data_IF_105545491533
#
_entry.id   IF_105545491533
#
_cell.length_a   1.000
_cell.length_b   1.000
_cell.length_c   1.000
_cell.angle_alpha   90.00
_cell.angle_beta   90.00
_cell.angle_gamma   90.00
#
_symmetry.space_group_name_H-M   'P 1'
#
loop_
_entity.id
_entity.type
_entity.pdbx_description
1 polymer ?
#
# COMPACT_ATOMS: atom_id res chain seq x y z
N UNK A 24 29.56 30.34 29.26
CA UNK A 24 28.20 30.41 28.73
C UNK A 24 27.87 29.17 27.91
N UNK A 25 28.63 28.93 26.84
CA UNK A 25 28.44 27.71 26.08
C UNK A 25 29.22 26.54 26.69
N UNK A 26 30.45 26.80 27.13
CA UNK A 26 31.25 25.73 27.74
C UNK A 26 30.59 25.22 29.01
N UNK A 27 30.09 26.13 29.85
CA UNK A 27 29.42 25.71 31.07
C UNK A 27 28.18 24.88 30.75
N UNK A 28 27.40 25.32 29.75
CA UNK A 28 26.20 24.59 29.39
C UNK A 28 26.55 23.19 28.91
N UNK A 29 27.62 23.08 28.10
CA UNK A 29 28.04 21.77 27.60
C UNK A 29 28.47 20.88 28.76
N UNK A 30 29.23 21.46 29.71
CA UNK A 30 29.69 20.68 30.84
C UNK A 30 28.50 20.16 31.63
N UNK A 31 27.46 20.99 31.75
CA UNK A 31 26.27 20.57 32.48
C UNK A 31 25.55 19.45 31.73
N UNK A 32 25.48 19.55 30.40
CA UNK A 32 24.89 18.47 29.61
C UNK A 32 25.61 17.16 29.83
N UNK A 33 26.95 17.21 29.95
CA UNK A 33 27.71 16.02 30.26
C UNK A 33 27.16 15.22 31.45
N UNK A 34 26.41 15.86 32.34
CA UNK A 34 25.77 15.17 33.46
C UNK A 34 24.25 15.16 33.32
N UNK A 35 23.74 15.24 32.10
CA UNK A 35 22.31 15.21 31.84
C UNK A 35 22.03 14.23 30.70
N UNK A 36 20.75 13.94 30.49
CA UNK A 36 20.32 13.00 29.47
C UNK A 36 19.58 13.72 28.35
N UNK A 37 19.82 13.29 27.12
CA UNK A 37 19.18 13.86 25.95
C UNK A 37 17.93 13.06 25.62
N UNK A 38 16.91 13.74 25.11
CA UNK A 38 15.69 13.06 24.69
C UNK A 38 15.83 12.65 23.24
N UNK A 39 15.89 11.34 23.00
CA UNK A 39 15.99 10.80 21.66
C UNK A 39 14.64 10.24 21.24
N UNK A 40 14.58 9.62 20.08
CA UNK A 40 13.32 9.12 19.53
C UNK A 40 13.61 7.91 18.65
N UNK A 41 12.58 7.10 18.46
CA UNK A 41 12.59 5.96 17.55
C UNK A 41 13.19 6.38 16.22
N UNK A 42 13.93 5.50 15.53
CA UNK A 42 14.44 5.89 14.22
C UNK A 42 13.30 6.27 13.28
N UNK A 43 13.49 7.39 12.58
CA UNK A 43 12.49 7.97 11.70
C UNK A 43 12.72 7.56 10.26
N UNK A 44 11.69 7.04 9.60
CA UNK A 44 11.81 6.57 8.23
C UNK A 44 11.11 7.54 7.28
N UNK A 45 11.88 8.12 6.36
CA UNK A 45 11.31 8.98 5.33
C UNK A 45 10.40 8.19 4.40
N UNK A 46 10.78 6.93 4.15
CA UNK A 46 10.06 6.08 3.23
C UNK A 46 8.62 5.80 3.59
N UNK A 47 8.31 5.75 4.89
CA UNK A 47 6.97 5.37 5.33
C UNK A 47 5.94 6.28 4.68
N UNK A 48 4.93 5.66 4.07
CA UNK A 48 3.88 6.37 3.35
C UNK A 48 2.53 5.92 3.88
N UNK A 49 1.48 6.47 3.28
CA UNK A 49 0.11 6.14 3.64
C UNK A 49 -0.29 4.98 2.74
N UNK A 50 -0.20 3.76 3.27
CA UNK A 50 -0.51 2.56 2.49
C UNK A 50 -2.03 2.43 2.42
N UNK A 51 -2.62 3.20 1.50
CA UNK A 51 -4.07 3.27 1.41
C UNK A 51 -4.69 1.98 0.91
N UNK A 52 -4.01 1.27 0.01
CA UNK A 52 -4.57 0.04 -0.53
C UNK A 52 -4.77 -1.00 0.54
N UNK A 53 -3.78 -1.16 1.44
CA UNK A 53 -3.90 -2.13 2.51
C UNK A 53 -5.01 -1.77 3.48
N UNK A 54 -5.16 -0.47 3.80
CA UNK A 54 -6.19 -0.05 4.73
C UNK A 54 -7.59 -0.18 4.13
N UNK A 55 -7.74 0.10 2.84
CA UNK A 55 -9.05 0.11 2.22
C UNK A 55 -9.49 -1.25 1.70
N UNK A 56 -8.58 -2.10 1.29
CA UNK A 56 -8.95 -3.39 0.71
C UNK A 56 -9.45 -4.33 1.80
N UNK A 57 -10.65 -4.87 1.70
CA UNK A 57 -11.09 -5.89 2.65
C UNK A 57 -10.26 -7.15 2.51
N UNK A 58 -10.07 -7.84 3.64
CA UNK A 58 -9.24 -9.03 3.72
C UNK A 58 -10.10 -10.25 4.04
N UNK A 59 -10.00 -11.27 3.20
CA UNK A 59 -10.77 -12.49 3.35
C UNK A 59 -9.81 -13.63 3.68
N UNK A 60 -10.18 -14.43 4.67
CA UNK A 60 -9.33 -15.48 5.18
C UNK A 60 -9.35 -16.66 4.22
N UNK A 61 -8.17 -17.18 3.89
CA UNK A 61 -8.04 -18.36 3.04
C UNK A 61 -7.41 -19.47 3.86
N UNK A 62 -7.70 -20.71 3.47
CA UNK A 62 -7.19 -21.89 4.14
C UNK A 62 -6.27 -22.63 3.18
N UNK A 63 -5.08 -22.98 3.65
CA UNK A 63 -4.11 -23.67 2.84
C UNK A 63 -3.38 -22.81 1.84
N UNK A 64 -3.57 -21.49 1.90
CA UNK A 64 -2.92 -20.59 0.97
C UNK A 64 -3.47 -20.65 -0.44
N UNK A 65 -4.70 -21.14 -0.60
CA UNK A 65 -5.33 -21.27 -1.90
C UNK A 65 -6.74 -20.70 -1.84
N UNK A 66 -7.11 -19.98 -2.90
CA UNK A 66 -8.43 -19.37 -2.99
C UNK A 66 -8.98 -19.63 -4.39
N UNK A 67 -10.19 -20.17 -4.47
CA UNK A 67 -10.81 -20.53 -5.74
C UNK A 67 -11.86 -19.50 -6.11
N UNK A 68 -11.82 -19.04 -7.36
CA UNK A 68 -12.80 -18.09 -7.88
C UNK A 68 -13.49 -18.75 -9.07
N UNK A 69 -14.81 -18.91 -8.96
CA UNK A 69 -15.60 -19.47 -10.06
C UNK A 69 -15.96 -18.34 -11.02
N UNK A 70 -15.28 -18.31 -12.16
CA UNK A 70 -15.43 -17.25 -13.15
C UNK A 70 -16.16 -17.75 -14.38
N UNK A 71 -16.87 -16.84 -15.04
CA UNK A 71 -17.62 -17.18 -16.25
C UNK A 71 -16.75 -17.00 -17.49
N UNK A 258 -12.29 -22.66 -16.62
CA UNK A 258 -11.66 -23.20 -15.41
C UNK A 258 -11.56 -22.13 -14.33
N UNK A 259 -11.93 -22.48 -13.10
CA UNK A 259 -11.82 -21.51 -12.00
C UNK A 259 -10.37 -21.08 -11.80
N UNK A 260 -10.20 -19.80 -11.47
CA UNK A 260 -8.87 -19.26 -11.22
C UNK A 260 -8.42 -19.60 -9.81
N UNK A 261 -7.16 -20.00 -9.69
CA UNK A 261 -6.57 -20.38 -8.42
C UNK A 261 -5.62 -19.29 -7.95
N UNK A 262 -5.76 -18.89 -6.69
CA UNK A 262 -4.95 -17.82 -6.11
C UNK A 262 -4.09 -18.40 -4.99
N UNK A 263 -2.77 -18.35 -5.16
CA UNK A 263 -1.82 -18.80 -4.16
C UNK A 263 -1.21 -17.60 -3.45
N UNK A 264 -1.12 -17.68 -2.12
CA UNK A 264 -0.58 -16.57 -1.35
C UNK A 264 0.91 -16.37 -1.63
N UNK A 265 1.26 -15.15 -1.98
CA UNK A 265 2.65 -14.75 -2.12
C UNK A 265 3.23 -14.35 -0.77
N UNK A 266 4.55 -14.47 -0.65
CA UNK A 266 5.25 -14.24 0.60
C UNK A 266 6.20 -13.05 0.42
N UNK A 267 6.13 -12.11 1.34
CA UNK A 267 7.14 -11.06 1.47
C UNK A 267 7.93 -11.38 2.72
N UNK A 268 9.16 -11.87 2.55
CA UNK A 268 9.95 -12.33 3.68
C UNK A 268 11.36 -11.77 3.60
N UNK A 269 11.98 -11.64 4.76
CA UNK A 269 13.33 -11.10 4.85
C UNK A 269 13.96 -11.62 6.13
N UNK A 270 15.27 -11.46 6.23
CA UNK A 270 16.06 -11.93 7.36
C UNK A 270 16.51 -10.70 8.15
N UNK A 271 16.13 -10.66 9.42
CA UNK A 271 16.57 -9.61 10.33
C UNK A 271 17.77 -10.13 11.10
N UNK A 272 18.90 -9.44 10.98
CA UNK A 272 20.15 -9.80 11.64
C UNK A 272 20.48 -8.78 12.71
N UNK A 273 20.63 -9.25 13.94
CA UNK A 273 20.90 -8.40 15.10
C UNK A 273 22.07 -8.96 15.88
N UNK A 274 23.03 -8.09 16.22
CA UNK A 274 24.18 -8.57 16.96
C UNK A 274 23.76 -9.01 18.36
N UNK A 275 24.47 -10.00 18.87
CA UNK A 275 24.17 -10.52 20.21
C UNK A 275 24.39 -9.44 21.28
N UNK A 276 25.42 -8.60 21.10
CA UNK A 276 25.68 -7.49 22.01
C UNK A 276 24.52 -6.50 22.05
N UNK A 277 23.96 -6.18 20.88
CA UNK A 277 22.82 -5.26 20.82
C UNK A 277 21.63 -5.85 21.55
N UNK A 278 21.37 -7.14 21.33
CA UNK A 278 20.25 -7.79 21.97
C UNK A 278 20.42 -7.99 23.46
N UNK A 279 21.66 -7.93 23.95
CA UNK A 279 21.92 -8.16 25.37
C UNK A 279 22.02 -6.88 26.20
N UNK A 280 22.68 -5.85 25.68
CA UNK A 280 23.01 -4.66 26.47
C UNK A 280 22.06 -3.50 26.25
N UNK A 281 21.87 -3.09 24.99
CA UNK A 281 21.14 -1.87 24.64
C UNK A 281 19.63 -2.08 24.68
N UNK A 282 19.11 -2.24 25.91
CA UNK A 282 17.68 -2.43 26.14
C UNK A 282 17.17 -1.55 27.27
N UNK A 283 17.95 -0.56 27.73
CA UNK A 283 17.55 0.23 28.90
C UNK A 283 16.39 1.17 28.58
N UNK A 284 16.50 2.12 27.64
CA UNK A 284 15.35 3.01 27.40
C UNK A 284 14.28 2.33 26.58
N UNK A 285 14.70 1.52 25.62
CA UNK A 285 13.79 0.89 24.67
C UNK A 285 14.45 -0.34 24.09
N UNK A 286 13.62 -1.30 23.68
CA UNK A 286 14.10 -2.59 23.21
C UNK A 286 14.52 -2.45 21.76
N UNK A 287 15.82 -2.50 21.51
CA UNK A 287 16.34 -2.24 20.17
C UNK A 287 15.98 -3.36 19.20
N UNK A 288 15.94 -4.60 19.66
CA UNK A 288 15.53 -5.68 18.76
C UNK A 288 14.07 -5.52 18.37
N UNK A 289 13.22 -5.09 19.32
CA UNK A 289 11.83 -4.83 18.99
C UNK A 289 11.69 -3.67 18.00
N UNK A 290 12.49 -2.61 18.17
CA UNK A 290 12.42 -1.50 17.24
C UNK A 290 12.90 -1.90 15.86
N UNK A 291 13.94 -2.73 15.78
CA UNK A 291 14.38 -3.24 14.50
C UNK A 291 13.32 -4.10 13.84
N UNK A 292 12.63 -4.92 14.63
CA UNK A 292 11.52 -5.71 14.10
C UNK A 292 10.39 -4.83 13.59
N UNK A 293 10.08 -3.74 14.30
CA UNK A 293 9.04 -2.83 13.85
C UNK A 293 9.40 -2.19 12.52
N UNK A 294 10.65 -1.72 12.39
CA UNK A 294 11.08 -1.14 11.12
C UNK A 294 11.09 -2.17 9.99
N UNK A 295 11.49 -3.41 10.30
CA UNK A 295 11.45 -4.47 9.31
C UNK A 295 10.02 -4.77 8.84
N UNK A 296 9.08 -4.80 9.78
CA UNK A 296 7.68 -5.03 9.42
C UNK A 296 7.14 -3.87 8.58
N UNK A 297 7.54 -2.64 8.91
CA UNK A 297 7.12 -1.49 8.11
C UNK A 297 7.63 -1.58 6.69
N UNK A 298 8.90 -1.97 6.51
CA UNK A 298 9.44 -2.15 5.16
C UNK A 298 8.72 -3.27 4.43
N UNK A 299 8.40 -4.36 5.14
CA UNK A 299 7.63 -5.44 4.55
C UNK A 299 6.28 -4.96 4.05
N UNK A 300 5.59 -4.14 4.86
CA UNK A 300 4.29 -3.64 4.46
C UNK A 300 4.40 -2.71 3.26
N UNK A 301 5.47 -1.91 3.21
CA UNK A 301 5.66 -1.04 2.05
C UNK A 301 5.85 -1.83 0.77
N UNK A 302 6.70 -2.88 0.81
CA UNK A 302 6.87 -3.68 -0.41
C UNK A 302 5.62 -4.51 -0.71
N UNK A 303 4.84 -4.88 0.31
CA UNK A 303 3.54 -5.50 0.07
C UNK A 303 2.62 -4.56 -0.71
N UNK A 304 2.58 -3.30 -0.29
CA UNK A 304 1.75 -2.31 -0.99
C UNK A 304 2.23 -2.12 -2.41
N UNK A 305 3.55 -2.14 -2.62
CA UNK A 305 4.07 -2.04 -3.97
C UNK A 305 3.64 -3.22 -4.82
N UNK A 306 3.67 -4.43 -4.25
CA UNK A 306 3.32 -5.63 -5.01
C UNK A 306 1.83 -5.74 -5.28
N UNK A 307 0.99 -5.17 -4.40
CA UNK A 307 -0.45 -5.18 -4.65
C UNK A 307 -0.83 -4.41 -5.91
N UNK A 308 0.05 -3.57 -6.42
CA UNK A 308 -0.23 -2.77 -7.61
C UNK A 308 0.62 -3.22 -8.79
N UNK A 309 1.91 -3.43 -8.58
CA UNK A 309 2.86 -3.58 -9.66
C UNK A 309 3.22 -5.02 -10.00
N UNK A 310 2.68 -6.00 -9.28
CA UNK A 310 3.03 -7.38 -9.58
C UNK A 310 2.37 -7.84 -10.86
N UNK A 311 3.05 -8.74 -11.58
CA UNK A 311 2.56 -9.24 -12.84
C UNK A 311 1.66 -10.46 -12.69
N UNK A 312 1.48 -10.96 -11.47
CA UNK A 312 0.64 -12.12 -11.24
C UNK A 312 -0.72 -11.75 -10.66
N UNK A 313 -0.73 -11.01 -9.55
CA UNK A 313 -1.98 -10.57 -8.94
C UNK A 313 -2.08 -9.06 -8.80
N UNK A 314 -1.20 -8.29 -9.43
CA UNK A 314 -1.26 -6.85 -9.32
C UNK A 314 -2.52 -6.29 -9.96
N UNK A 315 -3.03 -5.20 -9.36
CA UNK A 315 -4.24 -4.58 -9.88
C UNK A 315 -4.00 -3.96 -11.25
N UNK A 316 -2.83 -3.34 -11.44
CA UNK A 316 -2.52 -2.69 -12.70
C UNK A 316 -2.36 -3.68 -13.85
N UNK A 317 -2.24 -4.97 -13.57
CA UNK A 317 -2.07 -5.97 -14.60
C UNK A 317 -3.19 -7.00 -14.62
N UNK A 318 -4.10 -6.97 -13.66
CA UNK A 318 -5.24 -7.87 -13.61
C UNK A 318 -6.54 -7.17 -13.97
N UNK A 319 -6.48 -6.17 -14.85
CA UNK A 319 -7.66 -5.44 -15.25
C UNK A 319 -8.08 -5.94 -16.62
N UNK A 320 -9.39 -6.11 -16.81
CA UNK A 320 -9.91 -6.60 -18.06
C UNK A 320 -9.66 -5.57 -19.15
N UNK A 321 -9.35 -6.05 -20.35
CA UNK A 321 -9.06 -5.15 -21.47
C UNK A 321 -10.23 -4.23 -21.79
N UNK A 322 -11.46 -4.70 -21.60
CA UNK A 322 -12.61 -3.82 -21.77
C UNK A 322 -12.67 -2.75 -20.69
N UNK A 323 -12.12 -3.02 -19.50
CA UNK A 323 -12.14 -2.07 -18.40
C UNK A 323 -11.04 -1.02 -18.48
N UNK A 324 -9.99 -1.22 -19.27
CA UNK A 324 -8.95 -0.21 -19.45
C UNK A 324 -9.36 0.76 -20.55
N UNK A 325 -9.38 2.05 -20.24
CA UNK A 325 -9.76 3.09 -21.19
C UNK A 325 -8.71 4.18 -21.22
N UNK A 326 -8.49 4.81 -22.38
CA UNK A 326 -7.51 5.91 -22.46
C UNK A 326 -8.14 7.28 -22.29
N UNK A 327 -7.32 8.32 -22.28
CA UNK A 327 -7.80 9.69 -22.21
C UNK A 327 -7.92 10.27 -23.61
N UNK A 328 -8.94 11.11 -23.80
CA UNK A 328 -9.19 11.68 -25.12
C UNK A 328 -8.07 12.61 -25.57
N UNK A 329 -7.56 13.44 -24.67
CA UNK A 329 -6.50 14.40 -25.00
C UNK A 329 -5.18 14.12 -24.32
N UNK A 330 -5.21 13.47 -23.17
CA UNK A 330 -4.01 13.11 -22.43
C UNK A 330 -4.01 13.61 -21.00
N UNK A 331 -4.39 14.88 -20.77
CA UNK A 331 -4.62 15.32 -19.40
C UNK A 331 -5.85 14.66 -18.82
N UNK A 332 -5.89 14.43 -17.51
CA UNK A 332 -7.09 13.84 -16.88
C UNK A 332 -8.26 14.79 -16.69
N UNK A 333 -9.00 15.01 -17.78
CA UNK A 333 -10.13 15.93 -17.81
C UNK A 333 -11.31 15.32 -17.05
N UNK A 334 -12.25 16.15 -16.59
CA UNK A 334 -13.48 15.60 -15.99
C UNK A 334 -14.26 14.64 -16.88
N UNK A 335 -14.19 14.79 -18.21
CA UNK A 335 -14.82 13.83 -19.10
C UNK A 335 -14.22 12.43 -18.95
N UNK A 336 -12.89 12.35 -18.87
CA UNK A 336 -12.25 11.06 -18.65
C UNK A 336 -12.62 10.50 -17.29
N UNK A 337 -12.73 11.35 -16.27
CA UNK A 337 -13.19 10.88 -14.97
C UNK A 337 -14.59 10.30 -15.06
N UNK A 338 -15.48 10.95 -15.83
CA UNK A 338 -16.84 10.44 -15.99
C UNK A 338 -16.85 9.10 -16.72
N UNK A 339 -16.01 8.96 -17.75
CA UNK A 339 -15.91 7.67 -18.44
C UNK A 339 -15.42 6.57 -17.49
N UNK A 340 -14.41 6.89 -16.69
CA UNK A 340 -13.91 5.93 -15.71
C UNK A 340 -14.99 5.55 -14.71
N UNK A 341 -15.77 6.53 -14.27
CA UNK A 341 -16.86 6.25 -13.35
C UNK A 341 -17.90 5.34 -14.00
N UNK A 342 -18.20 5.58 -15.27
CA UNK A 342 -19.22 4.77 -15.94
C UNK A 342 -18.74 3.35 -16.19
N UNK A 343 -17.43 3.13 -16.29
CA UNK A 343 -16.95 1.76 -16.45
C UNK A 343 -17.34 0.89 -15.26
N UNK A 344 -17.00 1.32 -14.05
CA UNK A 344 -17.44 0.67 -12.82
C UNK A 344 -18.62 1.47 -12.29
N UNK A 345 -19.82 1.17 -12.78
CA UNK A 345 -20.96 2.00 -12.42
C UNK A 345 -21.75 1.46 -11.24
N UNK A 346 -21.41 0.26 -10.75
CA UNK A 346 -22.14 -0.39 -9.68
C UNK A 346 -21.33 -0.28 -8.39
N UNK A 347 -21.76 0.62 -7.51
CA UNK A 347 -21.16 0.86 -6.20
C UNK A 347 -19.65 1.07 -6.29
N UNK A 348 -19.18 2.14 -6.93
CA UNK A 348 -17.73 2.40 -7.02
C UNK A 348 -17.19 2.82 -5.67
N UNK A 349 -16.18 2.09 -5.18
CA UNK A 349 -15.64 2.34 -3.87
C UNK A 349 -14.79 3.60 -3.75
N UNK A 350 -13.66 3.63 -4.45
CA UNK A 350 -12.76 4.78 -4.35
C UNK A 350 -11.85 4.82 -5.56
N UNK A 351 -11.23 5.97 -5.76
CA UNK A 351 -10.23 6.17 -6.79
C UNK A 351 -8.83 6.18 -6.18
N UNK A 352 -7.87 5.63 -6.91
CA UNK A 352 -6.48 5.61 -6.50
C UNK A 352 -5.61 6.26 -7.57
N UNK A 353 -4.77 7.21 -7.18
CA UNK A 353 -3.97 7.94 -8.15
C UNK A 353 -2.67 8.40 -7.50
N UNK A 354 -1.69 8.69 -8.35
CA UNK A 354 -0.44 9.28 -7.90
C UNK A 354 -0.67 10.73 -7.49
N UNK A 355 0.16 11.27 -6.59
CA UNK A 355 0.05 12.71 -6.25
C UNK A 355 0.18 13.62 -7.46
N UNK A 356 1.09 13.31 -8.40
CA UNK A 356 1.16 14.08 -9.64
C UNK A 356 -0.14 13.98 -10.42
N UNK A 357 -0.75 12.79 -10.46
CA UNK A 357 -2.03 12.64 -11.14
C UNK A 357 -3.10 13.49 -10.48
N UNK A 358 -3.16 13.48 -9.15
CA UNK A 358 -4.14 14.28 -8.41
C UNK A 358 -3.93 15.77 -8.69
N UNK A 359 -2.68 16.21 -8.71
CA UNK A 359 -2.40 17.61 -9.07
C UNK A 359 -2.90 17.93 -10.47
N UNK A 360 -2.75 17.00 -11.41
CA UNK A 360 -3.19 17.25 -12.78
C UNK A 360 -4.71 17.34 -12.88
N UNK A 361 -5.43 16.43 -12.22
CA UNK A 361 -6.89 16.51 -12.22
C UNK A 361 -7.37 17.79 -11.56
N UNK A 362 -6.71 18.20 -10.47
CA UNK A 362 -7.11 19.45 -9.82
C UNK A 362 -6.83 20.66 -10.70
N UNK A 363 -5.78 20.62 -11.52
CA UNK A 363 -5.56 21.73 -12.44
C UNK A 363 -6.57 21.76 -13.58
N UNK A 364 -7.06 20.59 -14.01
CA UNK A 364 -8.18 20.57 -14.95
C UNK A 364 -9.45 21.14 -14.31
N UNK A 365 -9.71 20.80 -13.05
CA UNK A 365 -10.87 21.34 -12.35
C UNK A 365 -10.80 22.86 -12.28
N UNK A 366 -9.63 23.39 -11.91
CA UNK A 366 -9.47 24.83 -11.80
C UNK A 366 -9.63 25.51 -13.16
N UNK A 367 -9.10 24.90 -14.21
CA UNK A 367 -9.24 25.47 -15.55
C UNK A 367 -10.70 25.49 -16.00
N UNK A 368 -11.51 24.51 -15.59
CA UNK A 368 -12.90 24.47 -16.00
C UNK A 368 -13.84 25.23 -15.06
N UNK A 369 -13.33 25.79 -13.97
CA UNK A 369 -14.17 26.52 -13.04
C UNK A 369 -14.98 25.63 -12.12
N UNK A 370 -14.46 24.45 -11.80
CA UNK A 370 -15.14 23.46 -10.98
C UNK A 370 -14.43 23.32 -9.65
N UNK A 371 -15.17 23.42 -8.55
CA UNK A 371 -14.59 23.13 -7.24
C UNK A 371 -15.33 21.93 -6.65
N UNK A 372 -14.81 20.73 -6.85
CA UNK A 372 -15.42 19.52 -6.26
C UNK A 372 -15.42 19.53 -4.74
N UNK A 373 -16.46 18.95 -4.18
CA UNK A 373 -16.56 18.81 -2.73
C UNK A 373 -15.58 17.78 -2.20
N UNK A 374 -14.97 18.09 -1.07
CA UNK A 374 -14.02 17.22 -0.39
C UNK A 374 -14.76 16.34 0.60
N UNK A 375 -14.66 15.03 0.44
CA UNK A 375 -15.38 14.10 1.31
C UNK A 375 -14.58 13.88 2.59
N UNK A 376 -15.30 13.71 3.69
CA UNK A 376 -14.71 13.43 5.00
C UNK A 376 -14.80 11.93 5.24
N UNK A 377 -13.69 11.24 4.97
CA UNK A 377 -13.60 9.79 5.17
C UNK A 377 -12.96 9.53 6.52
N UNK A 378 -13.74 8.99 7.46
CA UNK A 378 -13.31 8.77 8.84
C UNK A 378 -12.84 10.11 9.39
N UNK A 379 -11.63 10.22 9.93
CA UNK A 379 -11.09 11.47 10.41
C UNK A 379 -10.26 12.21 9.40
N UNK A 380 -10.27 11.78 8.14
CA UNK A 380 -9.44 12.35 7.09
C UNK A 380 -10.33 12.99 6.04
N UNK A 381 -9.96 14.20 5.61
CA UNK A 381 -10.61 14.89 4.50
C UNK A 381 -9.83 14.62 3.21
N UNK A 382 -10.56 14.18 2.18
CA UNK A 382 -9.95 13.74 0.93
C UNK A 382 -10.66 14.37 -0.26
N UNK A 383 -9.93 14.59 -1.35
CA UNK A 383 -10.57 14.99 -2.60
C UNK A 383 -11.45 13.89 -3.18
N UNK A 384 -12.50 14.30 -3.88
CA UNK A 384 -13.43 13.33 -4.42
C UNK A 384 -13.97 13.81 -5.77
N UNK A 385 -14.45 12.87 -6.56
CA UNK A 385 -15.11 13.13 -7.84
C UNK A 385 -16.48 12.47 -7.79
N UNK A 386 -17.53 13.30 -7.69
CA UNK A 386 -18.90 12.82 -7.67
C UNK A 386 -19.15 11.86 -6.51
N UNK A 387 -18.59 12.18 -5.35
CA UNK A 387 -18.80 11.38 -4.17
C UNK A 387 -17.85 10.23 -4.00
N UNK A 388 -16.95 9.99 -4.95
CA UNK A 388 -16.00 8.90 -4.90
C UNK A 388 -14.67 9.45 -4.37
N UNK A 389 -14.26 9.07 -3.15
CA UNK A 389 -13.02 9.62 -2.59
C UNK A 389 -11.80 9.21 -3.40
N UNK A 390 -10.84 10.13 -3.49
CA UNK A 390 -9.61 9.94 -4.23
C UNK A 390 -8.48 9.80 -3.23
N UNK A 391 -7.67 8.75 -3.40
CA UNK A 391 -6.61 8.41 -2.48
C UNK A 391 -5.27 8.48 -3.17
N UNK A 392 -4.30 9.23 -2.64
CA UNK A 392 -2.97 9.28 -3.25
C UNK A 392 -2.14 8.05 -2.93
N UNK A 393 -1.36 7.61 -3.92
CA UNK A 393 -0.50 6.44 -3.75
C UNK A 393 0.69 6.62 -4.67
N UNK A 394 1.89 6.68 -4.11
CA UNK A 394 3.09 6.85 -4.90
C UNK A 394 3.60 5.55 -5.52
N UNK A 395 3.02 4.40 -5.17
CA UNK A 395 3.45 3.14 -5.75
C UNK A 395 3.02 3.00 -7.20
N UNK A 396 2.04 3.76 -7.64
CA UNK A 396 1.60 3.75 -9.04
C UNK A 396 2.70 4.38 -9.88
N UNK A 397 3.21 3.68 -10.89
CA UNK A 397 4.35 4.19 -11.64
C UNK A 397 4.04 5.44 -12.45
N UNK A 398 5.05 6.28 -12.60
CA UNK A 398 5.02 7.42 -13.51
C UNK A 398 6.11 7.20 -14.54
N UNK A 399 5.71 7.05 -15.79
CA UNK A 399 6.65 6.69 -16.83
C UNK A 399 7.56 7.88 -17.19
N UNK A 400 8.63 7.56 -17.91
CA UNK A 400 9.59 8.56 -18.36
C UNK A 400 8.96 9.55 -19.33
N UNK A 401 7.89 9.17 -20.02
CA UNK A 401 7.09 10.09 -20.82
C UNK A 401 6.12 10.91 -19.97
N UNK A 402 6.26 10.84 -18.64
CA UNK A 402 5.46 11.60 -17.68
C UNK A 402 3.98 11.25 -17.83
N UNK A 403 3.69 9.96 -17.67
CA UNK A 403 2.33 9.44 -17.75
C UNK A 403 2.11 8.47 -16.58
N UNK A 404 0.86 8.36 -16.16
CA UNK A 404 0.49 7.50 -15.04
C UNK A 404 -0.90 6.94 -15.31
N UNK A 405 -1.46 6.27 -14.31
CA UNK A 405 -2.77 5.64 -14.43
C UNK A 405 -3.60 5.92 -13.19
N UNK A 406 -4.92 5.85 -13.35
CA UNK A 406 -5.88 6.07 -12.27
C UNK A 406 -6.74 4.83 -12.16
N UNK A 407 -6.96 4.36 -10.93
CA UNK A 407 -7.70 3.13 -10.68
C UNK A 407 -8.99 3.43 -9.95
N UNK A 408 -10.09 2.87 -10.44
CA UNK A 408 -11.39 2.90 -9.78
C UNK A 408 -11.75 1.48 -9.38
N UNK A 409 -12.13 1.29 -8.12
CA UNK A 409 -12.32 -0.04 -7.55
C UNK A 409 -13.65 -0.13 -6.83
N UNK A 410 -14.30 -1.29 -6.96
CA UNK A 410 -15.35 -1.71 -6.05
C UNK A 410 -14.74 -2.76 -5.13
N UNK A 411 -15.00 -2.65 -3.83
CA UNK A 411 -14.32 -3.49 -2.85
C UNK A 411 -15.34 -4.28 -2.05
N UNK A 412 -15.03 -5.55 -1.83
CA UNK A 412 -15.88 -6.40 -1.03
C UNK A 412 -16.18 -7.75 -1.66
N UNK A 413 -16.25 -8.77 -0.82
CA UNK A 413 -16.56 -10.12 -1.29
C UNK A 413 -18.05 -10.24 -1.59
N UNK A 414 -18.91 -9.65 -0.76
CA UNK A 414 -20.34 -9.72 -0.96
C UNK A 414 -20.83 -8.88 -2.12
N UNK A 415 -20.05 -7.88 -2.55
CA UNK A 415 -20.42 -7.03 -3.66
C UNK A 415 -19.69 -7.41 -4.94
N UNK A 416 -18.99 -8.54 -4.93
CA UNK A 416 -18.19 -9.01 -6.06
C UNK A 416 -17.18 -7.93 -6.46
N UNK A 417 -16.35 -7.55 -5.50
CA UNK A 417 -15.33 -6.55 -5.70
C UNK A 417 -13.93 -7.08 -5.48
N UNK A 418 -12.97 -6.15 -5.57
CA UNK A 418 -11.58 -6.48 -5.32
C UNK A 418 -11.37 -6.72 -3.83
N UNK A 419 -10.77 -7.86 -3.48
CA UNK A 419 -10.53 -8.24 -2.10
C UNK A 419 -9.04 -8.52 -1.93
N UNK A 420 -8.62 -8.54 -0.69
CA UNK A 420 -7.24 -8.91 -0.33
C UNK A 420 -7.27 -10.29 0.29
N UNK A 421 -6.24 -11.08 0.01
CA UNK A 421 -6.16 -12.46 0.49
C UNK A 421 -5.00 -12.61 1.47
N UNK A 422 -5.29 -13.17 2.64
CA UNK A 422 -4.28 -13.39 3.65
C UNK A 422 -4.67 -14.64 4.43
N UNK A 423 -3.84 -15.03 5.40
CA UNK A 423 -4.16 -16.17 6.25
C UNK A 423 -3.76 -15.88 7.70
N UNK A 424 -4.72 -15.44 8.51
CA UNK A 424 -4.41 -15.20 9.90
C UNK A 424 -4.44 -16.52 10.67
N UNK A 425 -3.89 -16.50 11.88
CA UNK A 425 -3.85 -17.70 12.68
C UNK A 425 -2.60 -18.55 12.56
N UNK A 426 -1.78 -18.31 11.53
CA UNK A 426 -0.54 -19.05 11.31
C UNK A 426 0.28 -19.15 12.60
N UNK A 427 1.07 -20.20 12.79
CA UNK A 427 1.85 -20.30 14.02
C UNK A 427 3.09 -19.43 13.98
N UNK A 428 3.52 -19.02 15.18
CA UNK A 428 4.64 -18.10 15.37
C UNK A 428 4.29 -16.71 14.83
N UNK A 429 3.01 -16.35 14.92
CA UNK A 429 2.54 -15.12 14.33
C UNK A 429 2.86 -13.92 15.21
N UNK A 430 3.18 -12.80 14.56
CA UNK A 430 3.51 -11.56 15.27
C UNK A 430 2.31 -10.65 15.06
N UNK A 431 2.11 -10.16 13.86
CA UNK A 431 0.95 -9.40 13.46
C UNK A 431 0.06 -10.30 12.61
N UNK A 432 -1.16 -9.87 12.26
CA UNK A 432 -2.06 -10.76 11.50
C UNK A 432 -1.47 -11.16 10.16
N UNK A 433 -1.37 -12.47 9.93
CA UNK A 433 -0.78 -13.07 8.72
C UNK A 433 0.71 -12.83 8.56
N UNK A 434 1.38 -12.34 9.60
CA UNK A 434 2.82 -12.11 9.60
C UNK A 434 3.46 -12.89 10.74
N UNK A 435 4.50 -13.65 10.43
CA UNK A 435 5.16 -14.53 11.40
C UNK A 435 6.65 -14.22 11.47
N UNK A 436 7.19 -14.30 12.69
CA UNK A 436 8.61 -14.13 12.96
C UNK A 436 9.12 -15.42 13.60
N UNK A 437 10.22 -15.94 13.09
CA UNK A 437 10.78 -17.19 13.59
C UNK A 437 12.29 -17.08 13.77
N UNK A 438 12.76 -17.62 14.89
CA UNK A 438 14.19 -17.65 15.19
C UNK A 438 14.88 -18.65 14.27
N UNK A 439 15.97 -18.21 13.62
CA UNK A 439 16.68 -19.06 12.68
C UNK A 439 17.98 -19.63 13.25
N UNK A 440 18.60 -18.94 14.19
CA UNK A 440 19.84 -19.38 14.79
C UNK A 440 20.86 -18.26 14.89
N UNK A 441 21.97 -18.59 15.55
CA UNK A 441 23.09 -17.68 15.73
C UNK A 441 24.30 -18.28 14.99
N UNK A 442 25.06 -17.43 14.32
CA UNK A 442 26.16 -17.92 13.51
C UNK A 442 27.49 -17.77 14.26
N UNK A 443 28.61 -18.00 13.56
CA UNK A 443 29.91 -17.94 14.22
C UNK A 443 30.29 -16.54 14.64
N UNK A 444 29.72 -15.50 14.05
CA UNK A 444 30.02 -14.11 14.39
C UNK A 444 29.03 -13.56 15.38
N UNK A 445 28.27 -14.42 16.02
CA UNK A 445 27.35 -14.03 17.08
C UNK A 445 26.31 -13.03 16.61
N UNK A 446 25.63 -13.37 15.50
CA UNK A 446 24.57 -12.55 14.94
C UNK A 446 23.30 -13.37 14.98
N UNK A 447 22.29 -12.88 15.68
CA UNK A 447 21.00 -13.56 15.79
C UNK A 447 20.18 -13.27 14.54
N UNK A 448 19.69 -14.32 13.90
CA UNK A 448 18.95 -14.22 12.65
C UNK A 448 17.49 -14.61 12.88
N UNK A 449 16.59 -13.78 12.38
CA UNK A 449 15.15 -14.02 12.44
C UNK A 449 14.57 -13.98 11.03
N UNK A 450 13.63 -14.88 10.77
CA UNK A 450 12.90 -14.91 9.51
C UNK A 450 11.52 -14.29 9.75
N UNK A 451 11.22 -13.23 9.01
CA UNK A 451 9.95 -12.53 9.12
C UNK A 451 9.21 -12.69 7.80
N UNK A 452 8.02 -13.28 7.85
CA UNK A 452 7.28 -13.65 6.64
C UNK A 452 5.85 -13.16 6.74
N UNK A 453 5.38 -12.50 5.68
CA UNK A 453 3.99 -12.07 5.57
C UNK A 453 3.38 -12.65 4.31
N UNK A 454 2.19 -13.25 4.43
CA UNK A 454 1.51 -13.89 3.32
C UNK A 454 0.35 -13.04 2.84
N UNK A 455 0.28 -12.79 1.54
CA UNK A 455 -0.70 -11.87 1.00
C UNK A 455 -0.95 -12.16 -0.47
N UNK A 456 -2.15 -11.80 -0.94
CA UNK A 456 -2.47 -11.86 -2.36
C UNK A 456 -3.65 -10.93 -2.62
N UNK A 457 -4.05 -10.83 -3.89
CA UNK A 457 -5.16 -9.99 -4.31
C UNK A 457 -6.01 -10.76 -5.30
N UNK A 458 -7.31 -10.44 -5.33
CA UNK A 458 -8.23 -11.10 -6.24
C UNK A 458 -9.34 -10.15 -6.67
N UNK A 459 -9.59 -10.08 -7.97
CA UNK A 459 -10.71 -9.33 -8.53
C UNK A 459 -11.77 -10.35 -8.89
N UNK A 460 -12.89 -10.33 -8.16
CA UNK A 460 -13.90 -11.37 -8.30
C UNK A 460 -14.58 -11.33 -9.67
N UNK A 461 -14.93 -10.16 -10.16
CA UNK A 461 -15.59 -10.05 -11.47
C UNK A 461 -14.86 -8.97 -12.25
N UNK A 462 -14.85 -9.04 -13.59
CA UNK A 462 -14.07 -8.06 -14.37
C UNK A 462 -14.51 -6.62 -14.20
N UNK A 463 -15.78 -6.36 -13.89
CA UNK A 463 -16.27 -5.00 -13.84
C UNK A 463 -16.01 -4.31 -12.50
N UNK A 464 -15.33 -4.96 -11.57
CA UNK A 464 -15.05 -4.35 -10.28
C UNK A 464 -13.83 -3.43 -10.31
N UNK A 465 -13.06 -3.44 -11.40
CA UNK A 465 -11.85 -2.63 -11.48
C UNK A 465 -11.78 -1.96 -12.83
N UNK A 466 -11.53 -0.65 -12.83
CA UNK A 466 -11.34 0.09 -14.06
C UNK A 466 -10.09 0.94 -13.98
N UNK A 467 -9.43 1.08 -15.12
CA UNK A 467 -8.16 1.79 -15.22
C UNK A 467 -8.24 2.84 -16.32
N UNK A 468 -7.96 4.08 -15.96
CA UNK A 468 -7.74 5.16 -16.92
C UNK A 468 -6.25 5.24 -17.20
N UNK A 469 -5.86 5.04 -18.46
CA UNK A 469 -4.47 4.88 -18.83
C UNK A 469 -3.96 6.11 -19.58
N UNK A 470 -2.63 6.18 -19.69
CA UNK A 470 -1.94 7.24 -20.44
C UNK A 470 -2.30 8.65 -19.95
N UNK A 471 -2.40 8.80 -18.63
CA UNK A 471 -2.74 10.08 -18.03
C UNK A 471 -1.49 10.95 -18.01
N UNK A 472 -1.53 12.08 -18.71
CA UNK A 472 -0.39 13.00 -18.79
C UNK A 472 -0.35 13.89 -17.56
N UNK A 473 0.47 13.49 -16.59
CA UNK A 473 0.55 14.23 -15.33
C UNK A 473 1.31 15.55 -15.53
N UNK A 474 2.27 15.58 -16.44
CA UNK A 474 2.98 16.82 -16.70
C UNK A 474 4.21 16.95 -15.82
N UNK A 475 5.20 17.65 -16.35
CA UNK A 475 6.43 17.89 -15.59
C UNK A 475 6.36 19.20 -14.81
#
# INVERSE_FOLDING_TARGET
MHHHHHHTIVDETLNGNPEDTAHSSLSTAAARNLATTTKTVPQMQGITSRWLLRLLPWVQVSGGTYRVNRRLSHTVGDGRIDFDISGSDVAIIPEELRELPALRDFTDTEVLAALGERFTQREYAPGELIAEAGRPGDRLVLIAHGRVDRIGTGKYGDTTVLAALAGGDHLGDAPLTSDEVTWEFSYRAVTRVTVVELPRRAALEIIERSPGLREHLAGVRQGPVHPTNSSGESAVAVASGHRGEPSLPGAFADYDLAPREYELSVAQTVLRTHTRVGDLYNDPMNQVEEQLKLTVQALRERQEHEMINNREFGLLHNADLKQRIPTRSGPPTPDDLDDLLATVWKDPGFLLAHPRAIAAMAREWSARGLYPTAVDFHGHSLPSWRGVPIFPCNKIPVTKERTSSILLLRTGEEKQGVVGLHQTGIPDEYEPSLSVRFMGIDDRAVINYLVSAYYSAAVLVPDALGVLEDVEVGL
#
